data_IF_093867464813
#
_entry.id   IF_093867464813
#
_cell.length_a   1.000
_cell.length_b   1.000
_cell.length_c   1.000
_cell.angle_alpha   90.00
_cell.angle_beta   90.00
_cell.angle_gamma   90.00
#
_symmetry.space_group_name_H-M   'P 1'
#
loop_
_entity.id
_entity.type
_entity.pdbx_description
1 polymer ?
#
# COMPACT_ATOMS: atom_id res chain seq x y z
N UNK A 1 -10.14 -37.40 14.84
CA UNK A 1 -9.44 -36.56 13.78
C UNK A 1 -9.12 -35.17 13.83
N UNK A 2 -8.39 -34.59 14.79
CA UNK A 2 -8.73 -33.27 15.47
C UNK A 2 -6.94 -32.43 15.29
N UNK A 3 -6.62 -33.14 14.08
CA UNK A 3 -4.88 -32.65 13.93
C UNK A 3 -5.21 -31.71 13.28
N UNK A 4 -5.15 -30.30 13.76
CA UNK A 4 -5.06 -28.96 12.54
C UNK A 4 -3.50 -29.25 11.56
N UNK A 5 -2.48 -30.03 11.71
CA UNK A 5 -1.19 -30.16 10.94
C UNK A 5 -1.53 -30.97 10.11
N UNK A 6 -2.47 -31.87 9.73
CA UNK A 6 -2.70 -32.99 8.47
C UNK A 6 -3.62 -32.15 7.57
N UNK A 7 -4.29 -31.32 7.79
CA UNK A 7 -5.18 -30.51 6.84
C UNK A 7 -4.21 -29.26 6.00
N UNK A 8 -2.75 -28.92 6.54
CA UNK A 8 -2.06 -28.23 6.06
C UNK A 8 -1.19 -28.41 5.19
N UNK A 9 -1.54 -30.33 5.15
CA UNK A 9 -0.42 -30.95 4.72
C UNK A 9 -0.87 -31.51 3.26
N UNK A 10 -2.37 -31.23 3.37
CA UNK A 10 -2.96 -32.03 2.25
C UNK A 10 -4.06 -30.70 0.79
N UNK A 11 -3.85 -29.60 1.39
CA UNK A 11 -4.39 -28.25 0.80
C UNK A 11 -3.10 -27.22 0.25
N UNK A 12 -2.68 -27.37 -1.09
CA UNK A 12 -2.18 -26.62 -2.07
C UNK A 12 -2.16 -24.53 -1.52
N UNK A 13 -3.13 -24.65 -0.71
CA UNK A 13 -3.93 -23.19 -0.29
C UNK A 13 -3.44 -22.49 0.99
N UNK A 14 -2.61 -22.63 1.62
CA UNK A 14 -2.67 -21.91 3.07
C UNK A 14 -3.65 -21.01 3.49
N UNK A 15 -3.99 -20.18 2.56
CA UNK A 15 -4.67 -19.26 3.09
C UNK A 15 -6.64 -19.96 3.18
N UNK A 16 -6.14 -20.46 2.75
CA UNK A 16 -8.32 -21.55 3.15
C UNK A 16 -7.64 -22.92 4.15
N UNK A 17 -7.16 -22.65 4.74
CA UNK A 17 -6.73 -23.69 6.23
C UNK A 17 -7.95 -23.20 7.83
N UNK A 18 -7.80 -21.82 7.92
CA UNK A 18 -8.24 -21.28 8.94
C UNK A 18 -9.92 -21.50 8.66
N UNK A 19 -10.43 -20.45 7.21
CA UNK A 19 -11.42 -21.01 6.84
C UNK A 19 -12.30 -22.60 7.12
N UNK A 20 -11.51 -23.40 6.27
CA UNK A 20 -12.26 -24.84 6.89
C UNK A 20 -12.32 -25.23 7.76
N UNK A 21 -11.15 -25.12 9.17
CA UNK A 21 -11.00 -25.16 10.30
C UNK A 21 -12.42 -24.90 11.16
N UNK A 22 -12.79 -23.35 10.99
CA UNK A 22 -14.04 -23.07 11.51
C UNK A 22 -15.06 -23.44 11.08
N UNK A 23 -15.51 -24.22 9.86
CA UNK A 23 -16.22 -25.04 9.45
C UNK A 23 -16.31 -26.15 9.76
N UNK A 24 -15.59 -26.74 9.87
CA UNK A 24 -15.37 -28.46 10.32
C UNK A 24 -14.96 -28.98 11.64
N UNK A 25 -14.26 -27.91 12.79
CA UNK A 25 -14.14 -28.21 14.03
C UNK A 25 -14.77 -27.43 14.93
N UNK A 26 -15.69 -26.63 14.88
CA UNK A 26 -16.16 -25.48 16.03
C UNK A 26 -17.70 -26.21 16.06
N UNK A 27 -18.25 -25.70 17.45
CA UNK A 27 -19.80 -25.76 17.47
C UNK A 27 -20.95 -24.77 16.70
N UNK A 28 -21.68 -25.37 16.24
CA UNK A 28 -22.95 -24.76 15.58
C UNK A 28 -23.05 -23.40 16.55
N UNK A 29 -23.09 -22.46 16.22
CA UNK A 29 -23.54 -20.85 16.70
C UNK A 29 -21.95 -20.41 16.73
N UNK A 30 -21.30 -20.99 17.20
CA UNK A 30 -19.89 -20.21 17.68
C UNK A 30 -18.93 -19.48 16.01
N UNK A 31 -19.20 -20.99 15.48
CA UNK A 31 -18.58 -20.61 13.79
C UNK A 31 -19.43 -19.32 13.15
N UNK A 32 -20.91 -19.23 13.45
CA UNK A 32 -21.18 -18.30 13.36
C UNK A 32 -21.06 -17.15 13.66
N UNK A 33 -20.90 -16.92 14.89
CA UNK A 33 -20.71 -15.65 15.67
C UNK A 33 -19.06 -15.42 14.99
N UNK A 34 -18.09 -16.02 14.58
CA UNK A 34 -16.46 -15.40 14.35
C UNK A 34 -17.08 -15.35 12.86
N UNK A 35 -17.54 -16.01 11.96
CA UNK A 35 -17.45 -15.45 10.48
C UNK A 35 -18.21 -14.46 10.63
N UNK A 36 -19.56 -13.53 11.38
CA UNK A 36 -19.77 -12.38 11.66
C UNK A 36 -18.68 -11.57 11.98
N UNK A 37 -18.03 -11.50 13.42
CA UNK A 37 -16.94 -10.73 13.50
C UNK A 37 -15.61 -10.57 12.66
N UNK A 38 -15.33 -11.88 11.91
CA UNK A 38 -14.67 -11.09 10.77
C UNK A 38 -14.79 -10.24 9.72
N UNK A 39 -15.96 -10.55 9.11
CA UNK A 39 -16.80 -9.76 8.61
C UNK A 39 -17.11 -8.32 8.88
N UNK A 40 -17.21 -8.00 10.13
CA UNK A 40 -17.31 -6.87 10.79
C UNK A 40 -15.80 -5.95 10.45
N UNK A 41 -14.77 -7.14 11.30
CA UNK A 41 -13.51 -6.57 11.64
C UNK A 41 -12.91 -5.97 9.77
N UNK A 42 -13.63 -7.05 9.12
CA UNK A 42 -12.84 -6.54 7.49
C UNK A 42 -13.91 -5.49 6.89
N UNK A 43 -15.26 -5.46 7.14
CA UNK A 43 -15.57 -4.18 6.63
C UNK A 43 -15.23 -2.58 7.46
N UNK A 44 -15.41 -3.00 8.36
CA UNK A 44 -14.27 -2.10 8.93
C UNK A 44 -13.19 -1.07 8.36
N UNK A 45 -12.10 -1.91 8.40
CA UNK A 45 -10.74 -1.68 7.42
C UNK A 45 -11.34 -0.99 6.27
N UNK A 46 -12.12 -1.67 5.83
CA UNK A 46 -12.51 -1.22 3.98
C UNK A 46 -13.18 0.18 4.18
N UNK A 47 -14.33 -0.04 4.73
CA UNK A 47 -14.92 1.11 5.24
C UNK A 47 -13.92 3.09 5.80
N UNK A 48 -12.76 2.38 6.40
CA UNK A 48 -11.76 3.41 6.63
C UNK A 48 -10.74 3.23 5.23
N UNK A 49 -10.37 2.22 4.90
CA UNK A 49 -9.73 2.58 3.73
C UNK A 49 -9.90 3.46 2.19
N UNK A 50 -11.77 3.40 2.07
CA UNK A 50 -12.07 3.77 1.31
C UNK A 50 -12.42 5.32 1.63
N UNK A 51 -12.98 6.02 2.68
CA UNK A 51 -13.16 6.80 3.03
C UNK A 51 -11.69 7.80 3.26
N UNK A 52 -10.70 7.55 3.57
CA UNK A 52 -9.74 7.77 3.49
C UNK A 52 -8.94 8.35 1.91
N UNK A 53 -9.34 7.05 1.14
CA UNK A 53 -9.21 7.65 -0.39
C UNK A 53 -9.93 8.79 -0.76
N UNK A 54 -11.56 8.34 -0.75
CA UNK A 54 -12.06 9.43 -0.81
C UNK A 54 -11.45 10.69 -0.34
N UNK A 55 -11.27 11.16 1.18
CA UNK A 55 -10.57 12.25 1.48
C UNK A 55 -9.65 12.63 0.80
N UNK A 56 -9.01 12.11 0.48
CA UNK A 56 -7.09 12.26 -0.41
C UNK A 56 -7.68 12.66 -1.62
N UNK A 57 -8.73 12.10 -3.02
CA UNK A 57 -9.03 12.72 -3.53
C UNK A 57 -10.03 13.98 -3.61
N UNK A 58 -10.45 14.18 -2.80
CA UNK A 58 -11.27 15.57 -2.49
C UNK A 58 -10.20 16.14 -1.99
N UNK A 59 -9.45 16.43 -0.87
CA UNK A 59 -8.58 17.40 -0.71
C UNK A 59 -7.27 17.69 -1.30
N UNK A 60 -6.63 16.91 -2.11
CA UNK A 60 -5.25 16.56 -2.53
C UNK A 60 -5.51 16.98 -3.98
N UNK A 61 -6.67 16.37 -4.35
CA UNK A 61 -7.15 16.75 -6.18
C UNK A 61 -8.15 17.67 -6.51
N UNK A 62 -9.22 17.44 -5.73
CA UNK A 62 -10.50 18.12 -5.68
C UNK A 62 -10.30 19.97 -5.57
N UNK A 63 -9.73 19.83 -3.95
CA UNK A 63 -9.49 21.44 -3.78
C UNK A 63 -8.50 21.62 -4.36
N UNK A 64 -7.16 21.00 -4.82
CA UNK A 64 -6.27 22.08 -5.38
C UNK A 64 -6.65 22.14 -7.01
N UNK A 65 -7.08 21.88 -7.79
CA UNK A 65 -7.46 21.61 -9.03
C UNK A 65 -8.58 23.20 -9.47
N UNK A 66 -9.66 23.03 -8.50
CA UNK A 66 -10.31 23.92 -8.69
C UNK A 66 -10.62 25.14 -7.15
N UNK A 67 -10.97 26.50 -7.78
CA UNK A 67 -10.65 27.56 -6.93
C UNK A 67 -12.27 27.61 -6.05
N UNK A 68 -13.14 27.74 -6.88
CA UNK A 68 -14.85 27.68 -6.00
C UNK A 68 -15.23 26.47 -5.71
N UNK A 69 -15.51 26.14 -4.22
CA UNK A 69 -15.88 24.69 -4.09
C UNK A 69 -16.88 25.29 -2.70
N UNK A 70 -17.98 24.57 -3.19
CA UNK A 70 -18.83 24.25 -1.96
C UNK A 70 -18.59 23.03 -1.15
N UNK A 71 -19.52 23.31 0.04
CA UNK A 71 -19.24 22.05 0.81
C UNK A 71 -20.02 20.87 0.53
N UNK A 72 -20.92 21.22 -0.30
CA UNK A 72 -21.89 20.04 -0.80
C UNK A 72 -21.70 19.82 -2.24
N UNK A 73 -20.54 19.76 -2.99
CA UNK A 73 -20.02 19.58 -4.07
C UNK A 73 -19.03 18.51 -3.85
N UNK A 74 -17.91 18.94 -2.52
CA UNK A 74 -16.58 18.55 -2.15
C UNK A 74 -17.30 16.89 -1.50
N UNK A 75 -18.38 16.58 -1.13
CA UNK A 75 -19.50 16.23 0.01
C UNK A 75 -20.01 14.83 -1.29
N UNK A 76 -20.28 15.34 -2.36
CA UNK A 76 -20.84 14.78 -3.57
C UNK A 76 -19.54 13.96 -4.22
N UNK A 77 -18.56 14.46 -4.35
CA UNK A 77 -17.10 14.07 -5.35
C UNK A 77 -16.33 13.49 -4.13
N UNK A 78 -17.08 13.00 -2.19
CA UNK A 78 -16.26 12.12 -2.08
C UNK A 78 -17.23 10.86 -1.88
N UNK A 79 -18.21 11.23 -2.04
CA UNK A 79 -19.41 9.64 -2.19
C UNK A 79 -19.11 8.98 -3.25
N UNK A 80 -18.92 9.70 -4.57
CA UNK A 80 -18.45 9.25 -5.92
C UNK A 80 -17.60 8.52 -5.96
N UNK A 81 -15.96 9.10 -5.64
CA UNK A 81 -15.02 8.50 -5.41
C UNK A 81 -14.85 7.55 -4.39
N UNK A 82 -15.73 7.22 -3.22
CA UNK A 82 -15.44 6.24 -2.14
C UNK A 82 -16.72 4.97 -3.49
N UNK A 83 -17.34 5.73 -3.88
CA UNK A 83 -18.24 3.89 -4.49
C UNK A 83 -17.28 3.58 -6.09
N UNK A 84 -16.84 4.58 -6.50
CA UNK A 84 -15.73 4.37 -7.74
C UNK A 84 -14.83 3.51 -6.73
N UNK A 85 -13.77 3.57 -5.63
CA UNK A 85 -12.73 2.93 -5.66
C UNK A 85 -13.17 1.88 -5.01
N UNK A 86 -14.88 1.54 -4.38
CA UNK A 86 -15.26 0.71 -3.77
C UNK A 86 -15.64 -1.34 -4.92
N UNK A 87 -15.85 -0.06 -6.25
CA UNK A 87 -15.91 -0.69 -7.27
C UNK A 87 -14.89 -1.38 -7.97
N UNK A 88 -14.26 -0.44 -8.15
CA UNK A 88 -12.06 -0.77 -8.53
C UNK A 88 -11.85 -2.14 -7.73
N UNK A 89 -12.23 -1.93 -6.03
CA UNK A 89 -11.88 -2.74 -5.38
C UNK A 89 -12.45 -4.18 -5.60
N UNK A 90 -13.76 -4.18 -5.66
CA UNK A 90 -14.28 -5.67 -6.58
C UNK A 90 -13.59 -5.85 -7.93
N UNK A 91 -13.67 -5.41 -8.87
CA UNK A 91 -13.10 -5.57 -9.46
C UNK A 91 -11.85 -6.37 -9.34
N UNK A 92 -10.77 -5.92 -8.99
CA UNK A 92 -9.38 -6.53 -8.72
C UNK A 92 -9.85 -7.66 -7.74
N UNK A 93 -10.84 -7.52 -6.63
CA UNK A 93 -10.97 -8.77 -5.70
C UNK A 93 -11.22 -9.98 -6.60
N UNK A 94 -12.77 -9.68 -7.70
CA UNK A 94 -12.85 -10.71 -9.01
C UNK A 94 -11.80 -11.24 -9.76
N UNK A 95 -10.57 -10.22 -10.01
CA UNK A 95 -9.67 -11.10 -10.56
C UNK A 95 -8.38 -11.94 -9.92
N UNK A 96 -8.15 -11.15 -8.98
CA UNK A 96 -7.32 -11.68 -7.73
C UNK A 96 -8.04 -13.22 -7.79
N UNK A 97 -9.35 -13.41 -7.23
CA UNK A 97 -9.79 -14.79 -7.57
C UNK A 97 -9.72 -15.75 -7.87
N UNK A 98 -9.66 -15.12 -9.20
CA UNK A 98 -9.37 -16.15 -10.78
C UNK A 98 -8.19 -16.25 -11.28
N UNK A 99 -7.26 -15.33 -10.39
CA UNK A 99 -5.86 -15.28 -10.74
C UNK A 99 -5.71 -17.29 -9.96
N UNK A 100 -4.43 -17.92 -10.21
CA UNK A 100 -4.20 -18.78 -9.27
C UNK A 100 -3.08 -18.64 -8.87
N UNK A 101 -2.93 -17.67 -7.41
CA UNK A 101 -1.59 -17.33 -6.58
C UNK A 101 -1.98 -18.41 -5.54
N UNK A 102 -0.51 -18.80 -5.32
CA UNK A 102 -0.13 -19.52 -5.04
C UNK A 102 -0.06 -19.52 -2.87
N UNK A 103 -0.38 -17.85 -2.69
CA UNK A 103 -0.24 -17.21 -1.57
C UNK A 103 -0.94 -15.64 -1.98
N UNK A 104 -2.13 -15.61 -1.15
CA UNK A 104 -2.25 -14.35 -1.42
C UNK A 104 -2.07 -13.63 -0.07
N UNK A 105 -1.63 -14.35 0.54
CA UNK A 105 -0.43 -13.39 2.08
C UNK A 105 1.21 -13.07 0.83
N UNK A 106 1.56 -13.66 0.28
CA UNK A 106 2.74 -13.35 0.22
C UNK A 106 2.82 -12.15 -1.19
N UNK A 107 0.99 -12.33 -1.82
CA UNK A 107 0.99 -11.53 -2.94
C UNK A 107 1.01 -9.78 -2.02
N UNK A 108 0.49 -9.79 -1.16
CA UNK A 108 -0.20 -8.46 -0.21
C UNK A 108 1.33 -8.41 0.39
N UNK A 109 1.93 -8.89 0.85
CA UNK A 109 3.27 -8.41 1.22
C UNK A 109 4.31 -7.44 0.28
N UNK A 110 4.66 -8.59 -1.08
CA UNK A 110 4.99 -7.76 -1.94
C UNK A 110 4.52 -6.20 -2.17
N UNK A 111 2.91 -6.18 -2.44
CA UNK A 111 2.50 -4.92 -2.67
C UNK A 111 2.64 -3.97 -1.20
N UNK A 112 2.77 -4.60 -0.06
CA UNK A 112 3.24 -3.65 1.14
C UNK A 112 4.74 -3.26 0.61
N UNK A 113 5.39 -3.69 0.91
CA UNK A 113 6.90 -3.70 0.02
C UNK A 113 7.14 -2.77 -0.66
N UNK A 114 6.51 -2.69 -1.59
CA UNK A 114 6.61 -1.99 -3.19
C UNK A 114 6.26 -0.24 -2.25
N UNK A 115 5.06 -0.30 -1.63
CA UNK A 115 4.41 0.75 -1.29
C UNK A 115 5.51 1.88 -0.09
N UNK A 116 5.54 0.45 0.90
CA UNK A 116 6.55 1.04 2.10
C UNK A 116 7.71 2.04 1.92
N UNK A 117 8.44 0.63 0.61
CA UNK A 117 9.77 1.45 0.06
C UNK A 117 9.78 2.62 -0.15
N UNK A 118 9.21 3.13 -1.42
CA UNK A 118 8.77 4.03 -1.86
C UNK A 118 8.52 5.62 -1.30
N UNK A 119 7.50 5.20 -0.70
CA UNK A 119 6.95 6.34 -0.01
C UNK A 119 8.00 6.43 1.46
N UNK A 120 8.44 5.81 1.84
CA UNK A 120 9.90 5.95 3.03
C UNK A 120 11.09 6.29 2.58
N UNK A 121 11.38 6.26 1.06
CA UNK A 121 12.44 6.75 0.80
C UNK A 121 11.98 8.18 0.22
N UNK A 122 11.14 8.63 -0.12
CA UNK A 122 10.54 10.27 -0.23
C UNK A 122 10.66 11.11 0.97
N UNK A 123 10.10 10.25 2.09
CA UNK A 123 10.06 11.18 3.11
C UNK A 123 11.09 11.29 3.69
N UNK A 124 12.32 10.08 3.76
CA UNK A 124 13.57 10.71 4.41
C UNK A 124 14.69 11.43 3.29
N UNK A 125 14.06 11.44 1.97
CA UNK A 125 14.93 12.59 1.45
C UNK A 125 14.40 13.87 1.42
N UNK A 126 12.93 13.75 1.57
CA UNK A 126 12.63 14.74 2.16
C UNK A 126 13.09 15.70 3.63
N UNK A 127 12.94 15.13 4.47
CA UNK A 127 13.28 15.18 5.90
C UNK A 127 14.85 15.74 5.96
N UNK A 128 15.83 14.88 5.22
CA UNK A 128 17.39 14.96 5.59
C UNK A 128 17.70 15.42 4.33
N UNK A 129 17.81 15.72 2.78
CA UNK A 129 18.01 15.93 1.72
C UNK A 129 17.43 17.27 1.14
N UNK A 130 17.77 18.39 1.39
CA UNK A 130 17.10 19.45 1.24
C UNK A 130 17.57 19.85 -0.53
N UNK A 131 18.68 19.09 -0.90
CA UNK A 131 19.14 19.32 -2.52
C UNK A 131 18.38 18.65 -3.44
N UNK A 132 17.23 17.16 -3.16
CA UNK A 132 16.78 16.86 -3.34
C UNK A 132 15.35 17.38 -4.06
N UNK A 133 15.23 17.80 -5.16
CA UNK A 133 13.74 18.20 -5.77
C UNK A 133 12.46 17.33 -6.19
N UNK A 134 11.92 17.85 -6.21
CA UNK A 134 10.33 16.96 -6.53
C UNK A 134 10.90 15.92 -8.07
N UNK A 135 11.36 16.71 -8.33
CA UNK A 135 11.74 16.05 -9.93
C UNK A 135 12.39 14.56 -10.43
N UNK A 136 13.84 15.15 -9.27
CA UNK A 136 14.82 14.03 -8.55
C UNK A 136 14.08 13.00 -7.83
N UNK A 137 13.15 13.15 -6.89
CA UNK A 137 12.99 12.21 -5.96
C UNK A 137 11.80 11.58 -6.88
N UNK A 138 10.61 11.60 -7.41
CA UNK A 138 9.92 10.89 -8.97
C UNK A 138 10.99 10.15 -9.73
N UNK A 139 11.75 10.79 -10.01
CA UNK A 139 12.89 9.83 -10.64
C UNK A 139 13.60 8.43 -10.10
N UNK A 140 13.96 8.93 -8.71
CA UNK A 140 14.26 8.28 -8.10
C UNK A 140 13.61 6.99 -7.44
N UNK A 141 12.61 7.39 -7.33
CA UNK A 141 10.94 6.38 -6.93
C UNK A 141 11.12 5.27 -7.94
N UNK A 142 10.96 5.84 -9.27
CA UNK A 142 10.54 4.78 -10.35
C UNK A 142 11.38 3.56 -10.39
N UNK A 143 12.67 4.75 -10.66
CA UNK A 143 14.16 3.75 -11.19
C UNK A 143 14.26 2.96 -9.99
N UNK A 144 13.73 3.02 -8.31
CA UNK A 144 14.15 2.16 -7.59
C UNK A 144 12.72 0.78 -7.28
N UNK A 145 11.99 1.35 -8.21
CA UNK A 145 11.08 0.26 -8.28
C UNK A 145 10.96 -0.34 -9.18
N UNK A 146 11.49 -0.09 -10.38
CA UNK A 146 12.23 -1.31 -11.41
C UNK A 146 13.47 -2.13 -11.17
N UNK A 147 14.35 -1.13 -10.06
CA UNK A 147 15.33 -1.77 -9.41
C UNK A 147 14.57 -3.10 -8.68
N UNK A 148 13.76 -3.09 -8.10
CA UNK A 148 13.07 -3.57 -6.66
C UNK A 148 12.93 -4.70 -7.44
N UNK A 149 11.79 -4.35 -8.25
CA UNK A 149 11.14 -5.60 -9.52
C UNK A 149 12.09 -6.55 -9.98
N UNK A 150 13.67 -5.83 -10.31
CA UNK A 150 13.83 -6.48 -10.97
C UNK A 150 14.89 -7.85 -10.12
N UNK A 151 15.20 -7.46 -8.82
CA UNK A 151 15.83 -8.25 -8.18
C UNK A 151 14.79 -8.86 -7.13
N UNK A 152 13.84 -8.29 -6.98
CA UNK A 152 12.91 -9.90 -6.70
C UNK A 152 12.31 -10.73 -7.55
N UNK A 153 12.39 -10.82 -9.12
CA UNK A 153 13.00 -11.43 -9.76
C UNK A 153 13.99 -12.73 -9.94
N UNK A 154 14.78 -12.04 -9.35
CA UNK A 154 16.39 -13.15 -9.71
C UNK A 154 16.88 -13.52 -8.64
N UNK A 155 15.98 -12.96 -6.66
CA UNK A 155 16.84 -13.56 -6.08
C UNK A 155 15.03 -14.27 -5.01
N UNK A 156 15.84 -14.96 -4.17
CA UNK A 156 14.43 -15.38 -3.11
C UNK A 156 15.00 -14.84 -1.61
N UNK A 157 14.59 -13.42 -1.83
CA UNK A 157 15.57 -12.90 -0.06
C UNK A 157 14.18 -12.54 0.68
N UNK A 158 14.33 -13.02 1.99
CA UNK A 158 12.93 -11.96 2.76
C UNK A 158 12.31 -10.87 2.20
N UNK A 159 10.75 -10.75 2.43
CA UNK A 159 10.28 -9.67 1.88
C UNK A 159 10.90 -8.42 2.77
N UNK A 160 11.29 -8.00 4.10
CA UNK A 160 11.77 -7.35 4.81
C UNK A 160 12.54 -6.59 4.03
N UNK A 161 13.53 -7.47 3.23
CA UNK A 161 15.02 -7.20 2.95
C UNK A 161 14.37 -5.97 0.93
N UNK A 162 13.62 -6.43 0.61
CA UNK A 162 12.78 -5.95 -0.52
C UNK A 162 12.88 -4.76 -0.45
N UNK A 163 11.77 -4.75 1.06
CA UNK A 163 11.63 -3.36 1.64
C UNK A 163 12.70 -2.14 1.56
N UNK A 164 13.61 -3.11 1.92
CA UNK A 164 14.83 -1.53 2.43
C UNK A 164 15.53 -1.52 1.32
N UNK A 165 15.83 -2.55 0.73
CA UNK A 165 16.79 -2.39 -1.06
C UNK A 165 16.32 -1.41 -1.56
N UNK A 166 14.85 -1.72 -2.26
CA UNK A 166 14.52 -0.78 -2.47
C UNK A 166 13.99 0.54 -2.11
N UNK A 167 14.11 0.66 -1.01
CA UNK A 167 14.42 2.47 -0.25
C UNK A 167 15.32 2.65 -0.78
N UNK A 168 16.70 1.64 -0.28
CA UNK A 168 17.75 2.56 -0.40
C UNK A 168 18.46 2.82 -1.71
N UNK A 169 17.88 2.00 -3.11
CA UNK A 169 17.61 2.15 -4.30
C UNK A 169 17.58 3.30 -4.84
N UNK A 170 16.32 3.77 -4.42
CA UNK A 170 15.12 4.83 -4.51
C UNK A 170 16.12 5.90 -4.05
N UNK A 171 16.69 6.42 -3.07
CA UNK A 171 17.20 7.09 -2.15
C UNK A 171 18.96 7.69 -2.76
N UNK A 172 19.50 6.64 -2.88
CA UNK A 172 20.50 6.52 -4.11
C UNK A 172 20.62 7.02 -5.58
N UNK A 173 19.61 6.32 -6.30
CA UNK A 173 19.23 7.18 -7.53
C UNK A 173 18.84 8.58 -7.11
N UNK A 174 17.54 9.09 -5.98
CA UNK A 174 17.58 10.06 -6.30
C UNK A 174 18.32 11.52 -6.08
N UNK A 175 19.51 10.93 -4.97
CA UNK A 175 20.36 11.86 -4.42
C UNK A 175 21.57 12.35 -6.00
N UNK A 176 21.67 10.68 -6.41
CA UNK A 176 22.45 10.81 -8.10
C UNK A 176 21.91 12.00 -9.25
N UNK A 177 20.74 11.88 -9.07
CA UNK A 177 19.69 12.38 -10.06
C UNK A 177 19.93 14.27 -9.67
N UNK A 178 20.04 14.47 -8.45
CA UNK A 178 20.27 15.65 -7.52
C UNK A 178 20.84 16.08 -8.42
N UNK A 179 22.51 15.63 -8.24
CA UNK A 179 23.94 16.49 -9.10
C UNK A 179 23.20 17.08 -10.20
N UNK A 180 22.24 16.31 -11.28
CA UNK A 180 22.49 16.98 -12.69
C UNK A 180 21.20 17.57 -12.20
N UNK A 181 20.06 17.47 -11.96
CA UNK A 181 18.31 18.38 -11.50
C UNK A 181 18.52 18.57 -10.01
N UNK A 182 19.66 20.31 -10.28
CA UNK A 182 19.24 20.73 -8.70
C UNK A 182 18.14 21.02 -8.32
N UNK A 183 17.56 21.02 -7.12
CA UNK A 183 15.64 21.70 -6.45
C UNK A 183 16.41 23.19 -6.72
N UNK A 184 15.36 23.94 -7.69
CA UNK A 184 15.33 25.26 -8.12
C UNK A 184 14.46 26.05 -6.95
N UNK A 185 13.52 24.95 -5.90
CA UNK A 185 12.59 25.78 -5.15
C UNK A 185 13.39 26.01 -3.94
N UNK A 186 13.06 27.23 -3.29
CA UNK A 186 13.30 27.73 -2.14
C UNK A 186 13.07 26.68 -0.83
N UNK A 187 13.62 26.08 -0.20
CA UNK A 187 12.88 25.32 0.77
C UNK A 187 13.06 25.25 2.68
N UNK A 188 13.05 26.96 3.21
CA UNK A 188 13.31 27.20 3.76
C UNK A 188 11.56 26.97 4.97
N UNK A 189 11.97 25.73 5.97
CA UNK A 189 10.88 25.84 6.83
C UNK A 189 10.46 24.39 7.06
N UNK A 190 11.29 23.87 5.66
CA UNK A 190 10.70 22.13 5.38
C UNK A 190 12.00 21.24 5.63
N UNK A 191 12.90 21.44 6.17
CA UNK A 191 14.17 20.43 6.51
C UNK A 191 14.64 20.75 7.53
N UNK A 192 15.20 19.79 8.08
CA UNK A 192 15.66 19.79 9.34
C UNK A 192 16.78 20.53 9.59
N UNK A 193 17.96 21.07 8.81
CA UNK A 193 18.45 22.68 8.57
C UNK A 193 17.96 23.51 8.33
N UNK A 194 16.80 23.60 7.90
CA UNK A 194 16.23 25.02 7.78
C UNK A 194 15.37 25.53 9.16
N UNK A 195 15.27 24.80 9.89
CA UNK A 195 14.27 24.88 11.14
C UNK A 195 15.32 24.92 12.42
N UNK A 196 16.28 24.88 11.97
CA UNK A 196 17.46 25.32 13.18
C UNK A 196 18.38 26.73 13.16
N UNK A 197 17.93 27.26 11.92
CA UNK A 197 18.18 28.44 11.65
C UNK A 197 17.32 29.93 11.67
#
# INVERSE_FOLDING_TARGET
TSNPANMAITNPNIDSVFPQFIVSQMPVGFSGLLIAAIFAAAMSTLSSNINSVAAVITSDFYKTLWTKITLKRSMSVARWAGIIVGLLGIGMALILATWNIASLWDQFNTFLGLLTSGLGALFFLGIFFPRVGATSAFIGLVVGIVILVTVQSNTNISFLLYGFIGMVSSIIVAYLVSFVLPNKKDIKGYTWKSITK
#
